data_IF_720639145348
#
_entry.id   IF_720639145348
#
_cell.length_a   1.000
_cell.length_b   1.000
_cell.length_c   1.000
_cell.angle_alpha   90.00
_cell.angle_beta   90.00
_cell.angle_gamma   90.00
#
_symmetry.space_group_name_H-M   'P 1'
#
loop_
_entity.id
_entity.type
_entity.pdbx_description
1 polymer ?
#
# COMPACT_ATOMS: atom_id res chain seq x y z
N UNK A 1 8.12 -28.34 2.86
CA UNK A 1 8.65 -27.45 3.21
C UNK A 1 7.54 -27.70 4.70
N UNK A 2 6.24 -28.05 4.25
CA UNK A 2 5.56 -28.19 5.43
C UNK A 2 5.44 -28.95 6.71
N UNK A 3 5.94 -29.95 6.31
CA UNK A 3 6.64 -31.12 7.32
C UNK A 3 7.72 -30.50 8.38
N UNK A 4 8.63 -29.28 7.87
CA UNK A 4 9.94 -28.98 8.73
C UNK A 4 9.03 -28.16 9.47
N UNK A 5 8.07 -27.13 8.69
CA UNK A 5 7.17 -26.27 9.77
C UNK A 5 6.57 -26.79 10.81
N UNK A 6 5.40 -27.40 10.33
CA UNK A 6 4.84 -28.35 11.33
C UNK A 6 5.63 -29.34 12.68
N UNK A 7 6.47 -29.69 12.50
CA UNK A 7 7.92 -30.15 13.49
C UNK A 7 8.20 -29.20 14.22
N UNK A 8 8.65 -28.25 13.90
CA UNK A 8 8.90 -27.12 14.81
C UNK A 8 7.93 -26.41 15.68
N UNK A 9 6.83 -26.35 15.02
CA UNK A 9 5.68 -25.98 15.70
C UNK A 9 4.64 -27.36 16.85
N UNK A 10 5.42 -28.29 16.95
CA UNK A 10 4.60 -28.96 17.70
C UNK A 10 4.44 -28.21 19.03
N UNK A 11 2.83 -28.59 19.56
CA UNK A 11 2.26 -28.29 20.51
C UNK A 11 2.46 -28.99 21.79
N UNK A 12 2.77 -28.69 23.08
CA UNK A 12 2.95 -29.28 24.24
C UNK A 12 0.68 -29.31 24.38
N UNK A 13 0.42 -30.40 25.28
CA UNK A 13 -0.98 -30.85 25.85
C UNK A 13 -1.79 -29.52 26.60
N UNK A 14 -0.68 -28.75 27.07
CA UNK A 14 -1.20 -27.51 27.86
C UNK A 14 -1.52 -26.12 26.49
N UNK A 15 -0.55 -26.10 25.71
CA UNK A 15 -0.76 -25.32 24.57
C UNK A 15 -1.80 -25.63 23.83
N UNK A 16 -2.27 -26.81 23.77
CA UNK A 16 -3.80 -27.37 22.96
C UNK A 16 -4.93 -27.01 23.64
N UNK A 17 -4.80 -27.38 25.26
CA UNK A 17 -6.42 -26.82 26.19
C UNK A 17 -6.00 -25.16 25.96
N UNK A 18 -5.27 -24.28 26.07
CA UNK A 18 -5.38 -23.18 25.67
C UNK A 18 -5.84 -22.90 24.61
N UNK A 19 -5.73 -23.50 23.14
CA UNK A 19 -6.28 -23.14 22.30
C UNK A 19 -7.85 -23.70 22.33
N UNK A 20 -8.22 -24.54 23.20
CA UNK A 20 -9.40 -24.78 23.06
C UNK A 20 -10.84 -23.75 23.73
N UNK A 21 -9.76 -23.28 24.99
CA UNK A 21 -10.32 -22.30 25.98
C UNK A 21 -10.40 -20.90 25.20
N UNK A 22 -9.42 -20.80 24.37
CA UNK A 22 -9.72 -19.44 23.66
C UNK A 22 -10.54 -19.71 22.36
N UNK A 23 -10.69 -20.89 21.64
CA UNK A 23 -11.89 -21.32 20.55
C UNK A 23 -13.06 -20.89 21.33
N UNK A 24 -13.02 -21.14 22.67
CA UNK A 24 -14.73 -21.04 23.19
C UNK A 24 -14.54 -20.19 23.57
N UNK A 25 -14.08 -19.36 23.73
CA UNK A 25 -14.05 -17.60 24.49
C UNK A 25 -14.38 -16.85 23.51
N UNK A 26 -13.66 -16.87 22.26
CA UNK A 26 -13.89 -16.09 21.14
C UNK A 26 -15.22 -16.69 20.33
N UNK A 27 -15.67 -18.02 20.20
CA UNK A 27 -17.17 -18.02 19.74
C UNK A 27 -18.25 -17.58 21.21
N UNK A 28 -17.99 -17.32 22.15
CA UNK A 28 -19.46 -16.88 22.53
C UNK A 28 -19.00 -15.59 22.91
N UNK A 29 -18.46 -14.54 23.05
CA UNK A 29 -17.88 -13.36 22.73
C UNK A 29 -18.81 -13.04 21.74
N UNK A 30 -18.37 -13.86 20.05
CA UNK A 30 -18.51 -13.59 18.32
C UNK A 30 -20.05 -13.47 18.64
N UNK A 31 -21.27 -14.36 19.57
CA UNK A 31 -21.95 -14.87 19.97
C UNK A 31 -23.02 -14.28 20.59
N UNK A 32 -22.56 -13.71 21.50
CA UNK A 32 -22.96 -12.39 22.70
C UNK A 32 -22.91 -10.97 22.30
N UNK A 33 -22.15 -10.42 21.18
CA UNK A 33 -21.95 -9.45 19.97
C UNK A 33 -22.99 -9.16 19.18
N UNK A 34 -23.89 -10.53 18.57
CA UNK A 34 -24.72 -10.75 17.78
C UNK A 34 -25.85 -10.63 18.28
N UNK A 35 -26.08 -10.83 19.46
CA UNK A 35 -27.13 -10.66 20.15
C UNK A 35 -27.71 -9.50 20.53
N UNK A 36 -26.44 -8.16 20.27
CA UNK A 36 -27.02 -6.71 20.66
C UNK A 36 -27.51 -5.87 19.47
N UNK A 37 -27.19 -6.91 18.00
CA UNK A 37 -28.04 -6.17 16.86
C UNK A 37 -28.95 -7.21 16.61
N UNK A 38 -29.98 -7.82 17.14
CA UNK A 38 -30.64 -9.11 16.98
C UNK A 38 -31.88 -8.44 15.87
N UNK A 39 -32.63 -7.06 16.03
CA UNK A 39 -34.01 -7.02 15.19
C UNK A 39 -33.19 -6.87 13.55
N UNK A 40 -32.39 -7.10 13.17
CA UNK A 40 -31.67 -6.81 11.63
C UNK A 40 -30.78 -7.90 11.09
N UNK A 41 -30.14 -8.69 12.18
CA UNK A 41 -29.42 -9.69 11.83
C UNK A 41 -30.01 -11.10 10.93
N UNK A 42 -29.04 -11.18 9.86
CA UNK A 42 -28.90 -12.31 8.92
C UNK A 42 -27.55 -13.18 9.29
N UNK A 43 -27.07 -13.03 10.09
CA UNK A 43 -25.73 -13.31 10.28
C UNK A 43 -25.88 -14.77 10.85
N UNK A 44 -25.11 -15.87 10.47
CA UNK A 44 -25.98 -16.99 10.64
C UNK A 44 -24.44 -17.90 11.53
N UNK A 45 -23.71 -17.32 11.98
CA UNK A 45 -22.08 -17.93 12.36
C UNK A 45 -21.33 -16.91 13.14
N UNK A 46 -20.24 -16.80 13.21
CA UNK A 46 -18.89 -16.13 13.57
C UNK A 46 -17.68 -15.84 12.64
N UNK A 47 -17.30 -14.90 13.14
CA UNK A 47 -16.00 -14.41 12.48
C UNK A 47 -14.89 -14.67 13.41
N UNK A 48 -14.17 -15.50 13.21
CA UNK A 48 -12.39 -15.76 13.76
C UNK A 48 -11.38 -15.36 13.09
N UNK A 49 -10.69 -14.78 14.39
CA UNK A 49 -9.30 -14.77 13.59
C UNK A 49 -8.17 -15.31 14.30
N UNK A 50 -7.26 -16.63 13.61
CA UNK A 50 -6.18 -17.53 13.95
C UNK A 50 -5.05 -16.84 13.54
N UNK A 51 -4.22 -16.83 14.06
CA UNK A 51 -2.80 -16.14 14.59
C UNK A 51 -1.76 -17.33 14.64
N UNK A 52 -1.12 -17.22 13.56
CA UNK A 52 0.36 -18.57 13.49
C UNK A 52 1.27 -18.13 14.22
N UNK A 53 2.63 -18.83 14.37
CA UNK A 53 3.45 -18.40 15.46
C UNK A 53 4.21 -17.60 14.68
N UNK A 54 4.84 -16.77 15.23
CA UNK A 54 5.87 -15.09 14.66
C UNK A 54 7.15 -16.16 14.19
N UNK A 55 7.53 -15.59 13.13
CA UNK A 55 8.52 -15.98 11.69
C UNK A 55 7.83 -17.43 11.16
N UNK A 56 7.00 -18.24 11.52
CA UNK A 56 6.83 -19.01 11.16
C UNK A 56 5.15 -19.21 9.88
N UNK A 57 5.09 -20.11 9.14
CA UNK A 57 3.90 -19.99 8.00
C UNK A 57 2.81 -20.71 8.75
N UNK A 58 1.50 -20.10 8.58
CA UNK A 58 0.80 -20.83 9.10
C UNK A 58 -0.15 -21.44 7.86
N UNK A 59 -0.51 -22.84 8.23
CA UNK A 59 -0.61 -23.87 7.67
C UNK A 59 -2.88 -23.54 7.07
N UNK A 60 -3.00 -22.56 6.04
CA UNK A 60 -4.06 -22.32 6.27
C UNK A 60 -5.45 -23.01 4.99
N UNK A 61 -4.54 -23.73 4.19
CA UNK A 61 -5.21 -25.12 3.60
C UNK A 61 -6.50 -25.71 4.21
N UNK A 62 -6.09 -25.92 5.38
CA UNK A 62 -7.64 -26.89 6.45
C UNK A 62 -7.92 -25.54 7.02
N UNK A 63 -7.96 -24.34 7.13
CA UNK A 63 -9.09 -23.35 7.17
C UNK A 63 -10.05 -23.64 6.80
N UNK A 64 -10.16 -24.13 5.93
CA UNK A 64 -11.61 -23.51 4.84
C UNK A 64 -12.16 -25.36 4.83
N UNK A 65 -13.25 -25.33 4.57
CA UNK A 65 -14.73 -26.62 4.18
C UNK A 65 -15.67 -26.15 3.57
N UNK A 66 -15.79 -25.81 2.38
CA UNK A 66 -16.84 -25.15 1.26
C UNK A 66 -17.71 -26.58 1.63
N UNK A 67 -17.49 -27.65 1.91
CA UNK A 67 -19.34 -28.67 1.95
C UNK A 67 -19.52 -28.12 3.50
N UNK A 68 -18.91 -27.44 4.47
CA UNK A 68 -19.38 -27.09 5.84
C UNK A 68 -19.72 -25.73 5.72
N UNK A 69 -19.70 -25.02 4.62
CA UNK A 69 -19.97 -23.36 4.75
C UNK A 69 -18.84 -22.80 5.52
N UNK A 70 -17.34 -23.55 5.75
CA UNK A 70 -16.57 -22.80 7.02
C UNK A 70 -15.54 -22.08 5.69
N UNK A 71 -15.63 -20.83 5.74
CA UNK A 71 -14.87 -20.09 4.43
C UNK A 71 -13.85 -19.57 5.07
N UNK A 72 -13.11 -19.51 4.66
CA UNK A 72 -11.67 -18.98 4.87
C UNK A 72 -11.42 -17.13 3.92
N UNK A 73 -11.55 -16.31 4.74
CA UNK A 73 -11.66 -15.09 4.24
C UNK A 73 -10.73 -14.11 3.25
N UNK A 74 -9.34 -13.65 4.47
CA UNK A 74 -8.37 -13.27 3.65
C UNK A 74 -7.43 -13.93 4.95
N UNK A 75 -6.24 -13.50 4.00
CA UNK A 75 -5.05 -13.78 4.89
C UNK A 75 -4.13 -12.87 5.03
N UNK A 76 -3.76 -12.23 5.89
CA UNK A 76 -2.41 -11.00 6.19
C UNK A 76 -1.18 -11.39 7.10
N UNK A 77 -0.26 -10.45 6.65
CA UNK A 77 1.06 -10.56 7.66
C UNK A 77 1.40 -9.30 8.39
N UNK A 78 1.50 -9.24 9.59
CA UNK A 78 1.61 -8.42 10.17
C UNK A 78 2.96 -8.79 11.51
N UNK A 79 3.73 -7.90 11.55
CA UNK A 79 5.22 -8.37 12.33
C UNK A 79 5.34 -9.56 12.12
N UNK A 80 5.58 -10.35 11.68
CA UNK A 80 6.28 -11.59 11.05
C UNK A 80 4.98 -12.53 11.52
N UNK A 81 4.15 -12.23 12.02
CA UNK A 81 2.95 -13.04 12.36
C UNK A 81 1.66 -13.54 11.16
N UNK A 82 1.29 -14.21 10.92
CA UNK A 82 0.12 -14.94 9.69
C UNK A 82 -0.72 -14.55 10.78
N UNK A 83 -2.23 -14.09 9.94
CA UNK A 83 -3.38 -13.74 10.66
C UNK A 83 -4.09 -14.40 9.28
N UNK A 84 -5.35 -15.48 9.69
CA UNK A 84 -6.05 -15.17 8.96
C UNK A 84 -7.04 -15.70 9.79
N UNK A 85 -8.67 -14.84 8.74
CA UNK A 85 -10.03 -15.01 8.84
C UNK A 85 -10.61 -15.52 8.68
N UNK A 86 -11.35 -16.16 8.93
CA UNK A 86 -12.81 -17.04 8.99
C UNK A 86 -13.77 -16.95 9.46
N UNK A 87 -14.69 -17.77 8.44
CA UNK A 87 -16.31 -17.28 8.91
C UNK A 87 -16.69 -18.85 9.21
N UNK A 88 -17.16 -19.16 10.23
CA UNK A 88 -17.78 -20.48 10.49
C UNK A 88 -19.32 -20.64 11.18
N UNK A 89 -20.26 -21.17 10.40
CA UNK A 89 -21.85 -21.29 10.86
C UNK A 89 -21.83 -21.92 11.77
N UNK A 90 -22.68 -21.03 13.25
CA UNK A 90 -22.90 -21.78 14.22
C UNK A 90 -23.15 -23.20 14.36
N UNK A 91 -23.94 -24.00 13.44
CA UNK A 91 -24.63 -25.08 13.25
C UNK A 91 -22.75 -26.11 13.38
N UNK A 92 -21.44 -25.14 12.82
CA UNK A 92 -20.40 -25.97 12.63
C UNK A 92 -19.63 -25.55 13.68
N UNK A 93 -19.69 -25.18 15.06
CA UNK A 93 -18.97 -25.12 16.00
C UNK A 93 -17.84 -26.04 16.31
N UNK A 94 -18.38 -27.15 15.96
CA UNK A 94 -17.65 -28.56 15.96
C UNK A 94 -16.52 -28.67 15.26
N UNK A 95 -16.54 -27.75 14.16
CA UNK A 95 -15.11 -28.16 13.00
C UNK A 95 -13.98 -27.95 13.29
N UNK A 96 -13.67 -26.75 13.86
CA UNK A 96 -12.41 -26.67 15.03
C UNK A 96 -12.59 -27.59 16.05
N UNK A 97 -13.05 -27.95 16.54
CA UNK A 97 -13.04 -28.49 18.31
C UNK A 97 -12.78 -29.73 17.98
N UNK A 98 -13.61 -30.58 17.04
CA UNK A 98 -12.80 -31.75 16.28
C UNK A 98 -11.32 -32.04 15.80
N UNK A 99 -10.91 -30.62 15.24
CA UNK A 99 -9.34 -30.63 15.08
C UNK A 99 -8.59 -30.96 15.81
N UNK A 100 -8.75 -29.95 16.72
CA UNK A 100 -7.88 -29.75 18.05
C UNK A 100 -8.16 -30.56 18.54
N UNK A 101 -9.07 -31.43 19.34
CA UNK A 101 -9.09 -32.75 20.17
C UNK A 101 -8.21 -33.97 19.84
N UNK A 102 -8.95 -33.91 18.35
CA UNK A 102 -7.83 -34.85 17.76
C UNK A 102 -6.85 -34.82 17.87
N UNK A 103 -5.70 -33.72 17.12
CA UNK A 103 -4.81 -33.48 17.74
C UNK A 103 -4.26 -33.60 19.08
N UNK A 104 -4.84 -33.01 20.09
CA UNK A 104 -4.89 -33.41 21.60
C UNK A 104 -4.03 -35.12 21.92
N UNK A 105 -5.36 -35.91 21.61
CA UNK A 105 -4.99 -37.21 21.29
C UNK A 105 -4.52 -37.93 20.65
N UNK A 106 -3.72 -38.08 19.41
CA UNK A 106 -3.29 -38.32 18.53
C UNK A 106 -1.63 -37.81 18.21
N UNK A 107 -1.36 -36.78 18.51
CA UNK A 107 -0.06 -35.39 18.49
C UNK A 107 0.11 -35.77 16.40
N UNK A 108 -1.11 -35.88 16.20
CA UNK A 108 -0.84 -36.14 14.77
C UNK A 108 -2.41 -35.74 14.15
N UNK A 109 -2.28 -35.38 12.76
CA UNK A 109 -3.69 -35.21 11.94
C UNK A 109 -4.56 -34.28 11.66
N UNK A 110 -3.74 -32.76 12.51
CA UNK A 110 -3.83 -31.57 11.87
C UNK A 110 -2.95 -30.48 11.57
N UNK A 111 -2.05 -30.89 10.44
CA UNK A 111 -0.65 -29.40 10.31
C UNK A 111 -1.46 -28.09 11.01
N UNK A 112 -2.24 -27.92 10.80
CA UNK A 112 -3.32 -26.38 11.09
C UNK A 112 -3.23 -26.25 12.30
N UNK A 113 -3.21 -26.78 13.32
CA UNK A 113 -3.22 -27.11 14.91
C UNK A 113 -2.50 -26.54 15.58
N UNK A 114 -1.10 -27.29 14.74
CA UNK A 114 0.04 -26.99 15.04
C UNK A 114 0.71 -25.81 15.08
N UNK A 115 0.31 -25.20 14.10
CA UNK A 115 0.65 -23.66 13.72
C UNK A 115 -0.31 -22.74 14.43
N UNK A 116 -1.16 -23.01 14.49
CA UNK A 116 -2.26 -21.68 16.04
C UNK A 116 -1.58 -21.62 16.77
N UNK A 117 -1.15 -19.95 17.18
CA UNK A 117 -0.90 -19.76 17.63
C UNK A 117 -2.12 -19.00 19.25
N UNK A 118 -2.78 -18.53 18.13
CA UNK A 118 -4.06 -17.93 18.79
C UNK A 118 -5.19 -17.86 18.21
N UNK A 119 -6.50 -17.81 18.93
CA UNK A 119 -7.58 -18.01 18.05
C UNK A 119 -8.34 -16.79 18.92
N UNK A 120 -9.05 -15.65 18.22
CA UNK A 120 -9.45 -14.53 18.68
C UNK A 120 -11.08 -14.01 17.96
N UNK A 121 -12.03 -13.67 18.52
CA UNK A 121 -12.81 -13.19 17.63
C UNK A 121 -12.53 -11.69 16.86
N UNK A 122 -12.79 -12.25 15.28
CA UNK A 122 -12.56 -10.98 14.07
C UNK A 122 -13.15 -10.38 14.61
N UNK A 123 -12.74 -8.69 14.22
CA UNK A 123 -12.99 -7.47 14.29
C UNK A 123 -12.98 -6.78 13.15
N UNK A 124 -13.45 -6.00 12.42
CA UNK A 124 -13.58 -4.77 11.52
C UNK A 124 -12.10 -5.11 10.79
N UNK A 125 -11.39 -4.79 11.66
CA UNK A 125 -9.89 -4.80 11.21
C UNK A 125 -9.23 -6.07 10.79
N UNK A 126 -9.83 -7.43 10.94
CA UNK A 126 -9.23 -8.42 10.19
C UNK A 126 -9.83 -8.58 8.76
N UNK A 127 -11.10 -7.83 8.85
CA UNK A 127 -11.79 -7.78 7.21
C UNK A 127 -10.98 -6.79 6.21
N UNK A 128 -10.51 -5.31 6.84
CA UNK A 128 -9.49 -4.55 6.11
C UNK A 128 -8.68 -4.96 5.51
N UNK A 129 -8.57 -4.78 4.08
CA UNK A 129 -7.45 -4.54 3.44
C UNK A 129 -6.90 -3.36 3.19
N UNK A 130 -5.46 -2.87 3.58
CA UNK A 130 -4.97 -1.92 2.96
C UNK A 130 -4.13 -1.51 4.68
N UNK A 131 -3.71 -0.05 4.48
CA UNK A 131 -2.69 0.39 6.00
C UNK A 131 -4.10 0.58 7.12
N UNK A 132 -4.06 0.48 8.58
CA UNK A 132 -4.59 0.57 8.99
C UNK A 132 -5.03 2.59 9.19
N UNK A 133 -4.20 3.06 9.02
CA UNK A 133 -4.39 4.49 9.03
C UNK A 133 -5.34 4.95 7.97
N UNK A 134 -5.71 3.83 6.83
CA UNK A 134 -6.48 4.34 6.01
C UNK A 134 -8.09 3.49 6.02
N UNK A 135 -8.15 3.32 7.14
CA UNK A 135 -9.76 3.06 8.19
C UNK A 135 -10.66 3.74 8.22
N UNK A 136 -11.38 4.29 7.57
CA UNK A 136 -12.88 5.26 8.26
C UNK A 136 -12.55 5.22 9.42
N UNK A 137 -12.82 6.42 10.40
CA UNK A 137 -12.91 6.75 11.65
C UNK A 137 -14.14 7.51 11.81
N UNK A 138 -14.05 8.51 12.44
CA UNK A 138 -15.94 8.82 12.92
C UNK A 138 -16.76 9.53 11.53
N UNK A 139 -15.70 9.70 10.63
CA UNK A 139 -16.53 10.24 8.60
C UNK A 139 -16.55 9.18 8.00
N UNK A 140 -17.54 9.12 7.56
CA UNK A 140 -17.97 7.78 6.42
C UNK A 140 -17.06 8.25 5.20
N UNK A 141 -16.34 7.68 4.66
CA UNK A 141 -15.77 7.41 3.37
C UNK A 141 -16.38 6.00 2.26
N UNK A 142 -16.21 6.40 0.82
CA UNK A 142 -16.68 5.45 0.09
C UNK A 142 -15.75 4.06 0.70
N UNK A 143 -16.43 2.69 0.81
CA UNK A 143 -15.41 2.14 0.98
C UNK A 143 -16.08 0.00 -0.30
N UNK A 144 -14.95 0.06 -0.83
CA UNK A 144 -15.67 -1.76 -1.41
C UNK A 144 -15.93 -2.60 -0.72
N UNK A 145 -16.88 -3.34 -0.22
CA UNK A 145 -17.29 -4.37 0.67
C UNK A 145 -17.50 -5.51 -0.15
N UNK A 146 -16.17 -6.76 0.11
CA UNK A 146 -16.46 -7.84 -0.61
C UNK A 146 -16.86 -8.60 -0.18
N UNK A 147 -18.32 -9.09 -0.76
CA UNK A 147 -19.20 -10.17 0.30
C UNK A 147 -19.11 -11.55 -0.68
N UNK A 148 -19.04 -12.38 -0.39
CA UNK A 148 -19.07 -14.07 -0.22
C UNK A 148 -20.36 -14.48 -0.91
N UNK A 149 -20.65 -15.39 -2.14
CA UNK A 149 -21.96 -16.43 -2.10
C UNK A 149 -20.72 -17.22 -2.22
N UNK A 150 -22.39 -18.65 -2.65
CA UNK A 150 -21.76 -19.93 -2.57
C UNK A 150 -22.05 -20.12 -4.19
N UNK A 151 -21.54 -21.10 -4.91
CA UNK A 151 -21.95 -21.77 -6.15
C UNK A 151 -22.99 -21.93 -7.01
N UNK A 152 -24.39 -22.08 -5.63
CA UNK A 152 -25.48 -22.27 -5.67
C UNK A 152 -26.71 -20.74 -5.90
N UNK A 153 -25.98 -19.94 -5.53
CA UNK A 153 -26.63 -18.73 -4.74
C UNK A 153 -26.44 -17.71 -5.84
N UNK A 154 -27.82 -16.38 -6.03
CA UNK A 154 -27.56 -15.79 -7.14
C UNK A 154 -26.90 -14.26 -6.45
N UNK A 155 -25.69 -13.40 -6.91
CA UNK A 155 -25.52 -12.86 -6.36
C UNK A 155 -25.91 -11.47 -6.71
N UNK A 156 -27.16 -11.63 -7.25
CA UNK A 156 -28.06 -9.98 -7.19
C UNK A 156 -29.14 -10.28 -6.00
N UNK A 157 -29.63 -11.55 -5.39
CA UNK A 157 -30.05 -11.64 -4.10
C UNK A 157 -29.41 -11.51 -3.29
N UNK A 158 -27.55 -11.93 -2.99
CA UNK A 158 -26.94 -11.28 -1.86
C UNK A 158 -27.02 -10.18 -1.72
N UNK A 159 -26.71 -9.00 -3.40
CA UNK A 159 -26.94 -7.67 -3.15
C UNK A 159 -27.72 -6.94 -2.72
N UNK A 160 -29.11 -7.59 -2.68
CA UNK A 160 -30.27 -7.01 -2.80
C UNK A 160 -30.78 -6.90 -1.35
N UNK A 161 -30.03 -8.06 -1.07
CA UNK A 161 -30.08 -8.08 0.75
C UNK A 161 -29.28 -7.26 1.73
N UNK A 162 -28.41 -7.18 1.19
CA UNK A 162 -27.42 -6.52 2.05
C UNK A 162 -27.47 -5.00 1.41
N UNK A 163 -28.15 -4.84 0.76
CA UNK A 163 -28.51 -3.00 0.38
C UNK A 163 -29.62 -3.07 1.59
N UNK A 164 -30.41 -3.32 1.86
CA UNK A 164 -31.38 -3.51 2.75
C UNK A 164 -30.80 -3.47 4.24
N UNK A 165 -30.16 -3.88 4.43
CA UNK A 165 -29.38 -3.40 5.59
C UNK A 165 -28.59 -2.50 5.38
N UNK A 166 -28.04 -2.03 4.64
CA UNK A 166 -27.41 -0.64 4.16
C UNK A 166 -28.81 0.50 4.33
N UNK A 167 -30.08 0.06 4.17
CA UNK A 167 -31.05 1.23 4.10
C UNK A 167 -31.54 1.52 5.23
N UNK A 168 -31.76 0.36 5.78
CA UNK A 168 -32.00 -0.58 7.55
C UNK A 168 -30.84 0.37 8.45
N UNK A 169 -30.02 0.78 7.78
CA UNK A 169 -28.86 1.84 8.86
C UNK A 169 -28.32 2.83 8.41
N UNK A 170 -28.93 3.34 7.39
CA UNK A 170 -29.16 4.85 7.04
C UNK A 170 -27.70 4.71 6.36
N UNK A 171 -26.87 3.70 5.34
CA UNK A 171 -25.86 3.78 5.29
C UNK A 171 -25.74 4.05 3.45
N UNK A 172 -25.10 5.07 3.36
CA UNK A 172 -25.49 5.36 1.91
C UNK A 172 -24.68 4.24 0.85
N UNK A 173 -25.19 4.05 -0.15
CA UNK A 173 -24.72 2.43 -1.53
C UNK A 173 -25.22 2.96 -2.75
N UNK A 174 -24.04 2.37 -3.57
CA UNK A 174 -23.91 2.34 -5.09
C UNK A 174 -24.55 1.11 -5.73
N UNK A 175 -25.68 1.01 -6.47
CA UNK A 175 -26.18 -0.08 -7.07
C UNK A 175 -25.65 -0.91 -7.83
N UNK A 176 -24.43 -0.44 -8.20
CA UNK A 176 -23.70 -1.07 -9.20
C UNK A 176 -23.13 -2.16 -8.68
N UNK A 177 -22.65 -3.89 -9.12
CA UNK A 177 -21.77 -4.42 -8.41
C UNK A 177 -20.85 -5.12 -9.53
N UNK A 178 -19.73 -5.80 -8.66
CA UNK A 178 -18.86 -6.31 -9.90
C UNK A 178 -18.64 -7.90 -8.90
N UNK A 179 -18.92 -8.74 -10.23
CA UNK A 179 -19.12 -9.98 -9.52
C UNK A 179 -17.82 -10.65 -9.98
N UNK A 180 -17.09 -11.79 -9.11
CA UNK A 180 -16.21 -12.95 -9.34
C UNK A 180 -16.37 -13.81 -8.97
N UNK A 181 -16.28 -14.96 -9.21
CA UNK A 181 -16.18 -16.86 -8.21
C UNK A 181 -16.09 -16.62 -7.11
N UNK A 182 -17.38 -16.71 -5.95
CA UNK A 182 -17.48 -16.62 -5.01
C UNK A 182 -17.71 -15.32 -4.84
N UNK A 183 -17.56 -13.93 -5.05
CA UNK A 183 -16.91 -12.92 -4.47
C UNK A 183 -18.07 -12.04 -5.15
N UNK A 184 -18.83 -11.13 -4.58
CA UNK A 184 -19.51 -10.15 -5.22
C UNK A 184 -19.03 -8.22 -4.28
N UNK A 185 -18.63 -7.81 -5.07
CA UNK A 185 -18.45 -6.08 -4.87
C UNK A 185 -19.18 -5.12 -4.45
N UNK A 186 -19.83 -4.56 -3.83
CA UNK A 186 -20.49 -3.35 -3.90
C UNK A 186 -19.70 -2.26 -2.88
N UNK A 187 -20.11 -1.09 -3.49
CA UNK A 187 -19.78 0.11 -2.71
C UNK A 187 -21.13 0.66 -1.97
N UNK A 188 -20.11 0.93 -0.64
CA UNK A 188 -21.22 1.85 0.40
C UNK A 188 -20.16 2.99 1.13
N UNK A 189 -20.93 4.33 1.56
CA UNK A 189 -20.13 5.04 2.17
C UNK A 189 -20.44 4.86 3.49
N UNK A 190 -19.54 4.66 4.37
CA UNK A 190 -19.41 4.25 5.97
C UNK A 190 -18.41 4.48 6.54
N UNK A 191 -18.24 4.76 7.68
CA UNK A 191 -17.27 4.72 9.08
C UNK A 191 -17.12 3.77 9.63
N UNK A 192 -16.35 3.56 10.42
CA UNK A 192 -15.95 2.30 11.46
C UNK A 192 -16.71 2.01 11.99
N UNK A 193 -17.99 2.81 13.06
CA UNK A 193 -19.30 1.85 13.67
C UNK A 193 -20.19 1.24 12.19
N UNK A 194 -20.21 2.13 11.70
CA UNK A 194 -21.41 1.52 10.08
C UNK A 194 -20.62 -0.08 9.82
N UNK A 195 -19.53 -0.03 9.45
CA UNK A 195 -18.86 -1.24 8.94
C UNK A 195 -18.98 -2.65 10.47
N UNK A 196 -18.62 -1.86 11.43
CA UNK A 196 -18.76 -3.10 12.41
C UNK A 196 -20.26 -3.74 13.19
N UNK A 197 -21.13 -2.53 12.52
CA UNK A 197 -22.72 -3.28 12.40
C UNK A 197 -23.05 -4.36 11.31
N UNK A 198 -22.48 -3.51 10.39
CA UNK A 198 -22.48 -4.67 9.61
C UNK A 198 -21.85 -5.54 9.09
N UNK A 199 -20.88 -5.89 10.02
CA UNK A 199 -20.00 -7.16 10.07
C UNK A 199 -20.98 -8.09 11.40
N UNK A 200 -21.57 -7.37 12.13
CA UNK A 200 -22.33 -8.04 13.43
C UNK A 200 -23.73 -8.67 12.76
N UNK A 201 -24.44 -7.59 11.59
CA UNK A 201 -25.72 -7.91 11.13
C UNK A 201 -25.75 -9.12 10.03
N UNK A 202 -24.43 -8.87 9.42
CA UNK A 202 -24.10 -9.99 7.94
C UNK A 202 -22.92 -11.09 7.53
N UNK A 203 -23.27 -12.90 8.04
CA UNK A 203 -22.13 -13.51 7.70
C UNK A 203 -21.67 -12.88 6.54
N UNK A 204 -21.84 -12.70 5.12
CA UNK A 204 -21.49 -12.52 3.95
C UNK A 204 -20.34 -11.64 3.65
N UNK A 205 -19.58 -10.27 4.58
CA UNK A 205 -18.76 -10.12 4.48
C UNK A 205 -16.83 -10.73 4.45
N UNK A 206 -16.33 -10.35 3.54
CA UNK A 206 -15.08 -11.48 3.37
C UNK A 206 -14.23 -10.21 3.60
N UNK A 207 -14.35 -9.08 2.96
CA UNK A 207 -13.41 -8.35 2.97
C UNK A 207 -13.27 -6.77 2.51
N UNK A 208 -12.88 -5.68 3.28
CA UNK A 208 -13.49 -4.32 2.95
C UNK A 208 -12.04 -3.75 2.86
N UNK A 209 -12.34 -2.72 1.73
CA UNK A 209 -11.28 -1.92 1.01
C UNK A 209 -11.58 -0.54 0.94
N UNK A 210 -11.13 0.30 1.03
CA UNK A 210 -11.10 2.27 0.69
C UNK A 210 -11.38 1.88 -0.86
N UNK A 211 -12.15 2.31 -1.03
CA UNK A 211 -12.29 2.95 -2.78
C UNK A 211 -11.40 3.62 -3.27
N UNK A 212 -10.79 3.42 -4.13
CA UNK A 212 -9.30 3.96 -4.71
C UNK A 212 -10.41 5.24 -5.24
N UNK A 213 -10.23 6.53 -5.04
CA UNK A 213 -10.38 8.26 -5.83
C UNK A 213 -9.58 7.66 -7.02
N UNK A 214 -10.09 8.42 -8.73
CA UNK A 214 -9.62 8.20 -9.53
C UNK A 214 -8.32 9.61 -9.40
N UNK A 215 -7.47 9.95 -9.88
CA UNK A 215 -6.37 11.06 -10.02
C UNK A 215 -7.02 12.14 -10.42
N UNK A 216 -7.89 12.06 -11.97
CA UNK A 216 -9.08 12.65 -12.47
C UNK A 216 -10.02 13.13 -11.36
N UNK A 217 -10.03 12.80 -10.25
CA UNK A 217 -11.17 13.29 -9.08
C UNK A 217 -10.63 14.87 -8.50
N UNK A 218 -9.01 15.02 -8.76
CA UNK A 218 -8.17 16.08 -8.19
C UNK A 218 -7.67 16.94 -9.87
N UNK A 219 -7.39 16.34 -10.76
CA UNK A 219 -7.18 17.24 -11.70
C UNK A 219 -8.31 17.93 -12.02
N UNK A 220 -9.38 17.29 -12.26
CA UNK A 220 -10.68 18.14 -13.05
C UNK A 220 -11.12 19.00 -11.74
N UNK A 221 -10.95 19.06 -10.87
CA UNK A 221 -11.15 19.74 -9.51
C UNK A 221 -10.86 21.39 -10.12
N UNK A 222 -11.73 22.41 -9.65
CA UNK A 222 -11.16 23.88 -9.73
C UNK A 222 -10.44 24.49 -9.39
N UNK A 223 -9.47 24.82 -9.72
CA UNK A 223 -8.36 25.53 -9.05
C UNK A 223 -8.52 26.18 -7.40
N UNK A 224 -9.37 26.39 -6.82
CA UNK A 224 -9.92 26.46 -5.81
C UNK A 224 -9.66 25.75 -4.46
N UNK A 225 -10.84 24.32 -5.23
CA UNK A 225 -11.01 23.48 -4.19
C UNK A 225 -9.30 22.43 -4.54
N UNK A 226 -8.84 22.60 -5.54
CA UNK A 226 -7.27 21.99 -5.55
C UNK A 226 -6.58 22.64 -4.37
N UNK A 227 -6.46 24.21 -4.08
CA UNK A 227 -5.89 24.74 -3.15
C UNK A 227 -6.11 24.44 -1.56
N UNK A 228 -7.36 23.95 -1.50
CA UNK A 228 -8.25 23.67 -0.60
C UNK A 228 -7.32 22.42 -0.01
N UNK A 229 -7.43 21.78 -0.97
CA UNK A 229 -6.47 19.96 -0.90
C UNK A 229 -5.30 20.45 -0.48
N UNK A 230 -4.51 20.89 -0.84
CA UNK A 230 -3.28 21.33 -0.74
C UNK A 230 -2.38 21.83 0.41
N UNK A 231 -3.39 23.45 0.60
CA UNK A 231 -3.44 23.44 2.49
C UNK A 231 -4.02 22.70 3.32
N UNK A 232 -4.63 21.95 2.97
CA UNK A 232 -4.95 20.68 4.01
C UNK A 232 -3.72 20.32 4.58
N UNK A 233 -3.20 19.45 3.56
CA UNK A 233 -1.87 18.59 3.63
C UNK A 233 -0.60 19.34 4.19
N UNK A 234 -0.69 20.49 3.54
CA UNK A 234 0.36 21.23 3.99
C UNK A 234 0.19 21.42 5.67
N UNK A 235 -0.83 21.98 6.04
CA UNK A 235 -0.90 21.65 7.38
C UNK A 235 -0.50 20.90 8.24
N UNK A 236 -0.44 19.48 7.86
CA UNK A 236 -0.06 18.31 8.55
C UNK A 236 0.63 17.55 8.24
N UNK A 237 1.99 18.50 7.62
CA UNK A 237 3.41 17.99 6.88
C UNK A 237 4.24 18.33 8.35
N UNK A 238 4.89 17.36 8.62
CA UNK A 238 6.09 17.37 10.15
C UNK A 238 7.56 17.27 9.34
N UNK A 239 8.23 18.47 9.33
CA UNK A 239 9.70 18.25 8.66
C UNK A 239 10.61 17.99 10.39
N UNK A 240 10.12 17.40 11.24
CA UNK A 240 10.72 18.13 12.67
C UNK A 240 11.76 16.36 12.96
N UNK A 241 11.96 15.57 11.70
CA UNK A 241 12.11 14.27 11.21
C UNK A 241 13.21 14.29 10.19
N UNK A 242 13.60 15.51 9.34
CA UNK A 242 14.15 15.48 8.49
C UNK A 242 16.08 15.60 9.04
N UNK A 243 16.33 14.89 8.64
CA UNK A 243 18.03 14.45 8.54
C UNK A 243 18.50 15.52 7.53
N UNK A 244 20.48 15.03 7.62
CA UNK A 244 20.63 15.84 6.59
C UNK A 244 21.56 14.66 5.75
N UNK A 245 19.99 14.57 4.78
CA UNK A 245 19.97 14.07 3.61
C UNK A 245 18.74 14.78 2.39
N UNK A 246 19.39 14.77 1.42
CA UNK A 246 18.67 15.13 0.02
C UNK A 246 18.14 13.67 -0.73
N UNK A 247 17.21 14.62 -1.39
CA UNK A 247 17.04 13.78 -3.41
C UNK A 247 17.54 14.92 -3.94
N UNK A 248 18.40 14.76 -4.75
CA UNK A 248 19.01 15.71 -5.83
C UNK A 248 18.12 15.17 -7.50
N UNK A 249 17.43 16.23 -7.79
CA UNK A 249 16.76 16.04 -9.03
C UNK A 249 17.51 16.56 -10.12
N UNK A 250 17.81 15.85 -11.06
CA UNK A 250 18.86 16.28 -12.20
C UNK A 250 17.68 16.11 -13.14
N UNK A 251 16.80 17.53 -13.74
CA UNK A 251 15.84 17.27 -14.51
C UNK A 251 15.57 18.45 -15.41
N UNK A 252 14.50 19.15 -15.47
CA UNK A 252 13.77 20.31 -15.88
C UNK A 252 14.14 21.76 -15.13
N UNK A 253 14.21 21.65 -13.95
CA UNK A 253 14.52 22.53 -13.06
C UNK A 253 12.80 22.04 -11.94
N UNK A 254 12.68 22.73 -11.13
CA UNK A 254 11.76 22.29 -10.06
C UNK A 254 11.14 23.74 -9.44
N UNK A 255 9.60 24.39 -9.51
CA UNK A 255 8.98 25.69 -9.04
C UNK A 255 8.76 25.56 -7.63
N UNK A 256 9.45 25.67 -6.75
CA UNK A 256 9.78 25.25 -4.83
C UNK A 256 8.74 26.41 -4.79
N UNK A 257 8.34 27.62 -5.37
CA UNK A 257 6.99 28.28 -4.76
C UNK A 257 5.91 27.44 -4.95
N UNK A 258 5.36 26.28 -4.43
CA UNK A 258 4.31 25.57 -5.15
C UNK A 258 4.08 25.18 -3.13
N UNK A 259 3.73 25.44 -2.17
CA UNK A 259 3.06 25.11 -1.48
C UNK A 259 3.78 23.93 -0.37
N UNK A 260 3.39 23.24 -1.11
CA UNK A 260 3.89 21.44 -0.91
C UNK A 260 5.63 21.26 -0.67
N UNK A 261 6.25 22.16 -1.89
CA UNK A 261 7.83 22.14 -2.25
C UNK A 261 8.49 23.34 -1.57
N UNK A 262 7.67 23.90 -1.10
CA UNK A 262 8.27 25.26 -0.49
C UNK A 262 9.57 24.97 0.64
N UNK A 263 8.73 24.02 1.61
CA UNK A 263 9.09 23.51 2.72
C UNK A 263 10.39 22.76 3.13
N UNK A 264 10.54 21.84 1.98
CA UNK A 264 11.20 20.86 1.42
C UNK A 264 12.61 20.71 0.28
N UNK A 265 12.29 22.03 -0.16
CA UNK A 265 13.64 22.83 -1.22
C UNK A 265 13.73 24.18 -1.08
N UNK A 266 14.41 24.91 -0.99
CA UNK A 266 14.35 25.91 -0.81
C UNK A 266 15.79 26.54 -2.04
N UNK A 267 15.20 28.09 -2.40
CA UNK A 267 16.03 29.03 -3.05
C UNK A 267 17.48 28.77 -3.63
N UNK A 268 18.03 27.95 -2.01
CA UNK A 268 19.32 27.93 -2.66
C UNK A 268 20.25 26.82 -2.82
N UNK A 269 19.23 25.95 -3.01
CA UNK A 269 19.25 24.74 -3.19
C UNK A 269 18.57 24.32 -4.61
N UNK A 270 18.54 25.40 -5.47
CA UNK A 270 18.32 25.53 -6.52
C UNK A 270 19.17 25.65 -7.79
N UNK A 271 19.92 24.79 -8.79
CA UNK A 271 20.81 24.59 -9.38
C UNK A 271 20.94 24.68 -10.82
N UNK A 272 21.36 24.99 -11.85
CA UNK A 272 21.25 25.19 -13.19
C UNK A 272 22.70 24.52 -13.83
N UNK A 273 22.50 23.70 -15.07
CA UNK A 273 24.20 23.82 -15.78
C UNK A 273 24.15 24.89 -16.86
N UNK A 274 23.51 25.62 -17.01
CA UNK A 274 23.22 26.69 -17.74
C UNK A 274 22.73 28.33 -16.97
N UNK A 275 23.33 28.98 -16.42
CA UNK A 275 23.04 30.01 -16.22
C UNK A 275 21.89 31.38 -16.62
N UNK A 276 22.36 31.36 -18.02
CA UNK A 276 21.30 32.01 -18.41
C UNK A 276 19.92 31.33 -18.34
N UNK A 277 19.59 30.35 -18.43
CA UNK A 277 18.22 29.85 -18.37
C UNK A 277 17.58 29.88 -17.44
N UNK A 278 18.38 29.93 -16.26
CA UNK A 278 17.80 29.91 -14.42
C UNK A 278 17.50 28.45 -14.19
N UNK A 279 16.92 28.40 -12.89
CA UNK A 279 16.77 26.90 -11.84
C UNK A 279 15.18 26.85 -12.17
N UNK A 280 14.56 27.17 -12.68
CA UNK A 280 13.42 27.38 -12.81
C UNK A 280 12.75 26.22 -13.63
N UNK A 281 11.24 25.68 -13.54
CA UNK A 281 10.67 24.37 -14.29
C UNK A 281 9.74 25.26 -15.63
N UNK A 282 9.68 24.95 -16.53
CA UNK A 282 8.74 25.75 -17.38
C UNK A 282 7.84 24.40 -18.54
N UNK A 283 8.53 23.60 -17.72
CA UNK A 283 8.13 22.18 -18.45
C UNK A 283 7.10 21.20 -17.77
N UNK A 284 6.95 21.45 -16.07
CA UNK A 284 6.33 20.94 -15.10
C UNK A 284 6.91 19.58 -14.20
N UNK A 285 7.56 18.98 -15.26
CA UNK A 285 8.27 17.49 -15.38
C UNK A 285 9.50 17.55 -14.00
N UNK A 286 10.36 18.27 -13.68
CA UNK A 286 11.30 18.72 -12.68
C UNK A 286 9.82 18.70 -11.42
N UNK A 287 9.42 19.66 -11.60
CA UNK A 287 8.24 19.99 -10.42
C UNK A 287 7.56 18.61 -10.10
N UNK A 288 6.84 17.90 -11.14
CA UNK A 288 5.90 16.70 -10.82
C UNK A 288 6.96 15.68 -9.85
N UNK A 289 8.45 15.23 -10.74
CA UNK A 289 9.24 14.35 -9.98
C UNK A 289 9.92 14.93 -8.15
N UNK A 290 9.87 16.35 -7.89
CA UNK A 290 9.95 16.84 -6.52
C UNK A 290 8.82 16.27 -5.65
N UNK A 291 7.32 16.80 -6.33
CA UNK A 291 6.42 16.11 -5.55
C UNK A 291 6.59 14.23 -4.94
N UNK A 292 6.68 13.82 -6.15
CA UNK A 292 6.83 12.28 -5.74
C UNK A 292 8.11 12.08 -5.09
N UNK A 293 9.00 12.78 -5.00
CA UNK A 293 10.53 12.52 -4.33
C UNK A 293 10.39 12.88 -2.95
N UNK A 294 9.52 13.80 -2.56
CA UNK A 294 9.06 14.42 -1.48
C UNK A 294 7.86 13.52 -0.46
N UNK A 295 6.86 13.23 -1.47
CA UNK A 295 5.97 12.66 -0.97
C UNK A 295 5.05 11.22 -1.16
N UNK A 296 5.87 10.80 -2.14
CA UNK A 296 5.97 8.92 -2.95
C UNK A 296 4.38 9.04 -3.19
N UNK A 297 3.28 9.07 -2.97
CA UNK A 297 2.23 8.94 -3.46
C UNK A 297 1.51 9.77 -2.76
N UNK A 298 1.51 11.23 -3.68
CA UNK A 298 0.62 12.29 -2.67
C UNK A 298 -0.82 12.00 -3.07
N UNK A 299 -1.45 11.23 -3.51
CA UNK A 299 -2.99 10.25 -3.42
C UNK A 299 -3.29 9.88 -2.05
N UNK A 300 -2.27 9.11 -1.42
CA UNK A 300 -2.37 8.92 -0.18
C UNK A 300 -2.53 9.68 0.95
N UNK A 301 -1.11 10.98 0.86
CA UNK A 301 -1.71 11.74 1.66
C UNK A 301 -2.52 12.49 1.50
N UNK A 302 -3.08 13.06 0.58
CA UNK A 302 -4.16 13.76 0.37
C UNK A 302 -5.60 13.17 0.83
N UNK A 303 -5.77 12.44 0.35
CA UNK A 303 -7.18 11.29 1.03
C UNK A 303 -6.95 11.12 3.18
N UNK A 304 -5.42 10.71 3.09
CA UNK A 304 -5.03 10.42 4.07
C UNK A 304 -5.34 12.04 5.60
N UNK A 305 -5.85 11.64 6.89
CA UNK A 305 -5.94 12.92 8.05
C UNK A 305 -4.71 12.93 9.11
N UNK A 306 -3.87 11.88 8.85
CA UNK A 306 -2.46 11.36 9.33
C UNK A 306 -1.69 12.68 9.38
N UNK A 307 -0.41 13.15 10.64
CA UNK A 307 0.70 13.66 9.76
C UNK A 307 1.24 12.90 8.91
N UNK A 308 1.99 14.23 8.02
CA UNK A 308 2.52 13.31 6.92
C UNK A 308 4.38 13.88 7.25
N UNK A 309 4.66 12.41 7.74
CA UNK A 309 5.98 12.84 7.89
C UNK A 309 7.51 12.80 6.48
N UNK A 310 8.21 13.86 6.88
CA UNK A 310 9.32 13.81 6.04
C UNK A 310 10.48 13.67 6.34
N UNK A 311 11.29 13.45 5.92
CA UNK A 311 12.81 12.67 6.24
C UNK A 311 13.87 13.16 5.65
N UNK A 312 13.81 13.89 4.37
CA UNK A 312 14.97 14.62 3.49
C UNK A 312 14.52 16.06 2.81
N UNK A 313 15.38 16.36 2.61
CA UNK A 313 14.97 17.60 1.62
C UNK A 313 15.26 17.38 0.35
N UNK A 314 14.83 18.93 -0.47
CA UNK A 314 15.48 18.45 -1.64
C UNK A 314 16.17 19.34 -2.49
N UNK A 315 17.04 18.91 -3.07
CA UNK A 315 17.37 20.08 -4.61
C UNK A 315 17.25 19.01 -5.60
N UNK A 316 17.33 20.59 -6.21
CA UNK A 316 17.56 20.83 -7.80
C UNK A 316 18.66 20.95 -8.51
N UNK A 317 19.56 20.56 -9.65
CA UNK A 317 19.88 20.86 -10.65
C UNK A 317 19.16 20.37 -11.99
N UNK A 318 18.80 21.52 -13.02
CA UNK A 318 17.98 21.63 -13.94
C UNK A 318 19.26 21.44 -15.04
N UNK A 319 19.38 20.28 -15.44
CA UNK A 319 20.05 19.56 -17.02
C UNK A 319 19.20 19.81 -18.14
N UNK A 320 17.95 19.73 -18.39
CA UNK A 320 16.78 20.17 -19.61
C UNK A 320 16.49 21.31 -19.88
N UNK A 321 16.86 21.73 -20.80
CA UNK A 321 15.94 23.21 -21.02
C UNK A 321 14.86 22.83 -21.86
N UNK A 322 13.63 23.85 -22.52
CA UNK A 322 12.84 24.18 -23.45
C UNK A 322 12.70 23.14 -24.27
N UNK A 323 12.24 22.33 -24.56
CA UNK A 323 11.83 21.22 -26.12
C UNK A 323 12.50 20.57 -27.16
N UNK A 324 14.04 21.81 -27.23
CA UNK A 324 14.72 21.35 -28.01
C UNK A 324 16.09 21.19 -27.21
N UNK A 325 16.61 20.52 -26.88
CA UNK A 325 17.19 20.68 -25.56
C UNK A 325 18.59 19.77 -25.51
N UNK A 326 19.55 20.79 -24.97
CA UNK A 326 21.39 20.73 -24.87
C UNK A 326 21.76 19.69 -26.37
N UNK A 327 21.59 20.87 -27.39
CA UNK A 327 22.53 20.92 -28.46
C UNK A 327 23.52 19.94 -28.61
N UNK A 328 23.79 19.11 -29.71
CA UNK A 328 24.58 18.15 -29.58
C UNK A 328 26.17 18.23 -28.67
N UNK A 329 25.56 18.15 -27.39
CA UNK A 329 26.40 17.89 -26.03
C UNK A 329 26.57 16.64 -25.67
N UNK A 330 27.64 16.69 -24.59
CA UNK A 330 28.09 15.16 -24.32
C UNK A 330 26.97 14.65 -23.20
N UNK A 331 26.14 14.59 -23.26
CA UNK A 331 25.00 14.29 -21.70
C UNK A 331 25.69 13.64 -20.40
N UNK A 332 26.37 12.77 -20.87
CA UNK A 332 27.47 12.34 -19.90
C UNK A 332 28.30 13.37 -19.16
N UNK A 333 29.28 14.51 -19.93
CA UNK A 333 29.50 15.41 -19.48
C UNK A 333 28.22 16.72 -18.19
N UNK A 334 27.37 16.88 -19.23
CA UNK A 334 26.33 17.23 -18.55
C UNK A 334 25.68 16.91 -16.99
N UNK A 335 25.10 15.42 -17.46
CA UNK A 335 25.14 15.07 -15.77
C UNK A 335 26.07 14.78 -14.87
N UNK A 336 27.58 15.08 -15.11
CA UNK A 336 28.70 14.82 -14.27
C UNK A 336 28.94 16.40 -13.57
N UNK A 337 28.78 17.11 -14.53
CA UNK A 337 28.60 18.47 -13.91
C UNK A 337 27.58 19.38 -12.85
N UNK A 338 26.52 18.86 -13.37
CA UNK A 338 25.29 18.50 -12.36
C UNK A 338 25.26 17.92 -11.24
N UNK A 339 26.06 17.19 -11.09
CA UNK A 339 26.27 16.33 -9.59
C UNK A 339 27.61 16.90 -8.86
N UNK A 340 28.47 17.58 -9.49
CA UNK A 340 29.42 18.30 -9.15
C UNK A 340 28.65 19.74 -8.26
N UNK A 341 27.85 20.24 -9.54
CA UNK A 341 27.41 21.54 -8.84
C UNK A 341 26.49 21.44 -7.39
N UNK A 342 25.77 20.59 -7.09
CA UNK A 342 24.92 19.78 -6.24
C UNK A 342 26.22 19.57 -4.90
N UNK A 343 27.15 18.68 -5.41
CA UNK A 343 28.28 18.47 -4.06
C UNK A 343 29.02 20.02 -3.39
N UNK A 344 29.51 20.68 -5.15
CA UNK A 344 29.86 22.24 -4.47
C UNK A 344 29.27 22.87 -3.45
N UNK A 345 27.71 23.36 -4.00
CA UNK A 345 26.99 24.08 -2.94
C UNK A 345 26.56 23.28 -1.37
N UNK A 346 26.73 21.89 -1.43
CA UNK A 346 26.45 21.30 -0.14
C UNK A 346 27.07 20.22 -0.08
N UNK A 347 28.30 20.22 0.23
CA UNK A 347 29.47 19.49 0.23
C UNK A 347 29.05 18.37 1.96
N UNK A 348 28.50 18.64 2.88
CA UNK A 348 28.29 17.82 3.70
C UNK A 348 26.75 17.11 3.41
N UNK A 349 26.25 17.17 3.12
CA UNK A 349 24.99 16.44 2.49
C UNK A 349 25.02 14.97 1.97
N UNK A 350 24.39 14.04 3.00
CA UNK A 350 24.67 12.58 2.26
C UNK A 350 23.08 12.53 1.17
N UNK A 351 23.69 12.39 -0.20
CA UNK A 351 22.85 12.87 -0.86
C UNK A 351 22.21 11.47 -2.00
N UNK A 352 21.23 11.29 -2.58
CA UNK A 352 20.77 10.58 -3.52
C UNK A 352 20.53 10.98 -4.90
N UNK A 353 21.01 11.08 -6.07
CA UNK A 353 20.71 11.67 -7.28
C UNK A 353 19.65 10.80 -7.93
N UNK A 354 18.31 11.84 -8.65
CA UNK A 354 17.57 11.52 -8.70
C UNK A 354 17.29 11.87 -10.58
N UNK A 355 17.42 10.76 -11.20
CA UNK A 355 17.41 11.51 -12.66
C UNK A 355 16.27 10.61 -13.62
N UNK A 356 15.30 11.52 -13.52
CA UNK A 356 14.21 10.78 -14.65
C UNK A 356 13.58 11.15 -15.53
N UNK A 357 14.98 10.98 -16.72
CA UNK A 357 14.97 11.43 -18.35
C UNK A 357 15.38 10.61 -19.07
N UNK A 358 15.11 10.15 -20.45
CA UNK A 358 15.48 9.29 -21.13
C UNK A 358 15.58 9.81 -22.32
N UNK A 359 16.61 9.59 -23.51
CA UNK A 359 16.62 9.60 -24.81
C UNK A 359 15.43 9.27 -25.28
N UNK A 360 15.19 9.83 -26.16
CA UNK A 360 14.24 9.08 -27.61
C UNK A 360 14.61 7.92 -28.34
N UNK A 361 13.95 7.17 -28.38
CA UNK A 361 14.22 5.94 -29.20
C UNK A 361 15.49 5.34 -30.40
N UNK A 362 16.15 5.27 -30.60
CA UNK A 362 17.02 5.08 -31.64
C UNK A 362 16.45 3.31 -31.80
N UNK A 363 16.87 2.62 -33.14
CA UNK A 363 16.64 1.27 -33.35
C UNK A 363 18.55 0.67 -32.89
N UNK A 364 19.54 1.68 -32.44
CA UNK A 364 20.71 1.68 -32.29
C UNK A 364 21.11 1.33 -30.75
N UNK A 365 19.74 1.98 -29.91
CA UNK A 365 19.90 1.63 -28.42
C UNK A 365 18.90 0.24 -28.05
N UNK A 366 19.60 -0.61 -26.93
CA UNK A 366 18.92 -1.92 -26.60
C UNK A 366 19.81 -2.85 -27.64
N UNK A 367 21.05 -2.99 -28.12
CA UNK A 367 22.00 -3.70 -28.48
C UNK A 367 22.84 -4.46 -27.22
N UNK A 368 22.59 -4.04 -26.03
CA UNK A 368 23.48 -4.45 -24.81
C UNK A 368 24.89 -3.81 -24.84
N UNK A 369 25.13 -2.88 -25.80
CA UNK A 369 26.47 -2.21 -26.07
C UNK A 369 26.17 -0.39 -25.32
N UNK A 370 27.16 -0.24 -23.92
CA UNK A 370 27.39 0.76 -22.80
C UNK A 370 27.20 1.75 -24.19
N UNK A 371 26.41 3.36 -23.50
CA UNK A 371 26.63 4.48 -24.43
C UNK A 371 27.76 5.50 -23.17
N UNK A 372 28.11 6.28 -24.47
CA UNK A 372 28.88 7.25 -23.93
C UNK A 372 28.32 8.00 -22.05
N UNK A 373 27.29 8.13 -22.42
CA UNK A 373 26.34 8.39 -21.24
C UNK A 373 25.97 7.75 -19.91
N UNK A 374 26.26 6.25 -20.42
CA UNK A 374 25.84 5.19 -19.50
C UNK A 374 27.09 4.86 -18.61
N UNK A 375 27.83 5.28 -19.40
CA UNK A 375 29.72 5.13 -19.21
C UNK A 375 29.97 6.31 -18.28
N UNK A 376 29.87 6.88 -18.63
CA UNK A 376 29.96 8.52 -17.44
C UNK A 376 29.47 8.71 -16.62
N UNK A 377 28.22 7.66 -16.26
CA UNK A 377 27.33 7.86 -15.24
C UNK A 377 28.32 6.83 -14.07
N UNK A 378 28.23 5.47 -14.43
CA UNK A 378 28.97 4.34 -13.99
C UNK A 378 30.60 5.02 -13.44
N UNK A 379 31.13 5.65 -14.30
CA UNK A 379 32.27 6.28 -13.91
C UNK A 379 31.94 7.36 -12.58
N UNK A 380 30.97 8.03 -12.77
CA UNK A 380 30.94 9.13 -11.56
C UNK A 380 30.14 8.78 -10.33
N UNK A 381 29.61 7.66 -10.15
CA UNK A 381 28.72 6.90 -9.56
C UNK A 381 30.47 5.87 -8.68
N UNK A 382 30.90 5.51 -9.48
CA UNK A 382 32.32 4.71 -9.07
C UNK A 382 32.83 5.93 -8.27
N UNK A 383 33.14 6.99 -8.10
CA UNK A 383 33.81 7.81 -7.73
C UNK A 383 35.53 7.97 -8.64
N UNK A 384 35.03 7.77 -10.15
CA UNK A 384 36.02 7.62 -11.07
C UNK A 384 36.52 8.75 -12.12
N UNK A 385 37.29 9.49 -11.48
CA UNK A 385 37.51 11.20 -12.14
C UNK A 385 38.61 11.59 -13.29
N UNK A 386 39.25 11.36 -14.32
CA UNK A 386 39.92 11.48 -14.97
C UNK A 386 40.76 12.72 -14.50
N UNK A 387 40.17 13.49 -13.56
CA UNK A 387 40.71 14.65 -12.81
C UNK A 387 40.77 14.88 -11.42
N UNK A 388 40.56 13.92 -10.68
CA UNK A 388 40.35 13.75 -9.21
C UNK A 388 40.34 12.53 -8.92
N UNK A 389 40.57 11.48 -7.84
CA UNK A 389 40.49 10.54 -7.37
C UNK A 389 39.85 10.49 -6.01
N UNK A 390 38.37 11.39 -6.69
CA UNK A 390 37.37 11.40 -5.28
C UNK A 390 37.03 9.46 -4.99
N UNK A 391 37.35 9.22 -3.96
CA UNK A 391 37.13 7.64 -3.31
C UNK A 391 35.40 7.83 -3.09
N UNK A 392 34.65 8.83 -2.97
CA UNK A 392 33.14 8.84 -3.22
C UNK A 392 32.65 8.37 -3.93
N UNK A 393 31.26 7.44 -3.45
CA UNK A 393 30.10 6.32 -4.17
C UNK A 393 29.37 7.12 -4.09
N UNK A 394 28.70 7.71 -5.05
CA UNK A 394 27.37 8.40 -5.82
C UNK A 394 26.02 6.90 -5.64
N UNK A 395 24.49 7.66 -5.11
CA UNK A 395 23.30 6.80 -5.26
C UNK A 395 22.64 7.46 -6.41
N UNK A 396 22.37 6.88 -7.52
CA UNK A 396 21.67 7.70 -8.25
C UNK A 396 20.16 6.64 -8.78
N UNK A 397 19.37 7.12 -9.01
CA UNK A 397 18.11 6.13 -9.14
C UNK A 397 17.82 6.68 -10.56
N UNK A 398 17.89 5.99 -11.77
CA UNK A 398 17.58 6.38 -13.31
C UNK A 398 16.15 5.75 -13.63
N UNK A 399 15.43 6.37 -14.65
CA UNK A 399 14.10 5.89 -15.26
C UNK A 399 14.90 4.85 -16.43
N UNK A 400 14.20 4.18 -16.40
CA UNK A 400 14.16 2.83 -17.53
C UNK A 400 13.55 3.36 -18.70
N UNK A 401 13.17 4.28 -19.04
CA UNK A 401 12.55 5.13 -19.99
C UNK A 401 10.70 4.89 -20.16
N UNK A 402 10.19 5.12 -21.20
CA UNK A 402 8.97 5.03 -21.23
C UNK A 402 8.49 4.06 -22.66
N UNK A 403 7.87 2.96 -22.42
CA UNK A 403 7.33 2.22 -23.65
C UNK A 403 6.09 1.75 -23.81
N UNK A 404 6.20 2.26 -25.26
CA UNK A 404 4.26 2.02 -25.60
C UNK A 404 4.17 0.92 -25.21
N UNK A 405 2.66 1.05 -25.31
CA UNK A 405 1.68 -0.53 -25.30
C UNK A 405 2.23 -0.94 -26.05
N UNK A 406 2.33 -0.80 -27.48
CA UNK A 406 2.12 -1.08 -29.16
C UNK A 406 3.69 -1.55 -28.80
N UNK A 407 5.03 -1.20 -28.78
CA UNK A 407 5.90 -1.93 -28.36
C UNK A 407 6.05 -3.33 -27.12
N UNK A 408 5.07 -2.97 -26.67
CA UNK A 408 5.06 -4.39 -25.01
C UNK A 408 4.16 -5.66 -25.90
N UNK A 409 3.58 -4.94 -27.43
CA UNK A 409 2.75 -6.17 -27.45
C UNK A 409 3.71 -6.88 -28.87
N UNK A 410 4.41 -6.20 -29.25
CA UNK A 410 5.05 -6.63 -30.67
C UNK A 410 5.89 -7.40 -30.56
#
# INVERSE_FOLDING_TARGET
>A
INALVVALCMKSPEQVRKNLEQLENAWNTALDETKTVAAKSIRDGVYLQIEGKEGYDLVTKSLENASQHVRLLNVSKENKVIKATVYVPVKKKDFFLKKINKYAETESGSDVVATIEKINTAMVEALWIGKKESMPGKTSIWCEVWLRYEVDEEPKVIADTFWKLCSGSDIEYKEKTITFPERLVVLIKANFEDLKQLMLASGRLAEIRRMITPVSFYTDMATWEQREWVSDLEARVDLSKISNTSVCLLDTGVNNAHPLLKAVLKDSDMHTVDVARGADDRRGHGTEMAGIAAYFDLQEKLESRSVVEIYHYLESVKILNNSKDNDENLYGAITRQAAYIAETENPTVNRTFCMAITTPESSELGNGVPTSWSAAIDALLAGVSEDLSDDEKRLMCISAGNTSVEEIAG
#
